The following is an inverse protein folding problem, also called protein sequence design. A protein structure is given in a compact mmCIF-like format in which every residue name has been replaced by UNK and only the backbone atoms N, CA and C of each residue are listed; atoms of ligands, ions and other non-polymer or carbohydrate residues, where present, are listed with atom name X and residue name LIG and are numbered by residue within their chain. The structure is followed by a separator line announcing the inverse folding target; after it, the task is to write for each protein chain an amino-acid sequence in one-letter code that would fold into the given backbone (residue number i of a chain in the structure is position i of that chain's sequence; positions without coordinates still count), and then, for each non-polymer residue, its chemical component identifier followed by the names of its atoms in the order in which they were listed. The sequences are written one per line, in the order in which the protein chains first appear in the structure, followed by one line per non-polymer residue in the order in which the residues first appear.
data_IF_065949477391
#
_entry.id   IF_065949477391
#
_cell.length_a   1.000
_cell.length_b   1.000
_cell.length_c   1.000
_cell.angle_alpha   90.00
_cell.angle_beta   90.00
_cell.angle_gamma   90.00
#
_symmetry.space_group_name_H-M   'P 1'
#
loop_
_entity.id
_entity.type
_entity.pdbx_description
1 polymer ?
#
# COMPACT_ATOMS: atom_id res chain seq x y z
N UNK A 1 -44.08 -1.25 -7.96
CA UNK A 1 -43.57 0.51 -7.78
C UNK A 1 -43.16 0.32 -8.73
N UNK A 2 -44.00 1.77 -10.17
CA UNK A 2 -43.24 1.77 -11.21
C UNK A 2 -42.30 3.55 -10.78
N UNK A 3 -41.32 3.35 -11.14
CA UNK A 3 -40.49 4.27 -11.24
C UNK A 3 -41.22 5.53 -12.56
N UNK A 4 -41.42 7.01 -12.23
CA UNK A 4 -40.84 8.01 -13.81
C UNK A 4 -40.06 7.60 -14.52
N UNK A 5 -40.38 7.39 -15.78
CA UNK A 5 -39.36 7.04 -17.07
C UNK A 5 -38.25 8.08 -17.19
N UNK A 6 -38.17 9.01 -16.80
CA UNK A 6 -37.22 10.25 -16.36
C UNK A 6 -36.44 9.92 -15.42
N UNK A 7 -36.95 9.31 -14.35
CA UNK A 7 -35.95 8.54 -12.81
C UNK A 7 -35.52 7.12 -13.19
N UNK A 8 -36.03 6.52 -14.22
CA UNK A 8 -35.36 5.47 -14.51
C UNK A 8 -34.45 5.40 -15.49
N UNK A 9 -34.39 6.34 -16.90
CA UNK A 9 -32.97 6.83 -17.57
C UNK A 9 -32.05 7.90 -16.62
N UNK A 10 -32.44 8.36 -15.65
CA UNK A 10 -31.51 8.77 -14.80
C UNK A 10 -30.54 7.54 -13.54
N UNK A 11 -31.37 6.79 -13.04
CA UNK A 11 -31.42 5.70 -12.20
C UNK A 11 -29.89 4.57 -13.14
N UNK A 12 -30.50 4.66 -14.71
CA UNK A 12 -29.27 3.87 -15.82
C UNK A 12 -28.53 4.59 -15.69
N UNK A 13 -28.14 5.96 -16.09
CA UNK A 13 -26.93 6.53 -15.96
C UNK A 13 -25.83 6.90 -14.80
N UNK A 14 -26.83 6.78 -13.86
CA UNK A 14 -25.87 6.81 -12.84
C UNK A 14 -25.19 5.45 -12.18
N UNK A 15 -26.02 4.76 -12.68
CA UNK A 15 -25.66 3.22 -12.59
C UNK A 15 -24.60 2.73 -13.85
N UNK A 16 -24.01 3.19 -15.08
CA UNK A 16 -23.49 3.02 -15.95
C UNK A 16 -21.87 3.49 -15.81
N UNK A 17 -22.65 5.12 -14.44
CA UNK A 17 -21.16 5.72 -13.61
C UNK A 17 -20.78 4.87 -12.62
N UNK A 18 -21.03 3.73 -12.44
CA UNK A 18 -20.35 2.73 -11.46
C UNK A 18 -21.00 3.03 -10.00
N UNK A 19 -22.13 3.95 -9.64
CA UNK A 19 -22.28 4.68 -8.83
C UNK A 19 -23.49 3.51 -7.84
N UNK A 20 -23.77 3.70 -6.87
CA UNK A 20 -24.81 2.55 -6.02
C UNK A 20 -26.06 4.15 -5.98
N UNK A 21 -26.84 3.28 -6.69
CA UNK A 21 -28.13 4.05 -6.90
C UNK A 21 -29.38 3.71 -5.69
N UNK A 22 -29.84 4.51 -4.79
CA UNK A 22 -31.25 4.35 -3.89
C UNK A 22 -32.03 5.44 -4.44
N UNK A 23 -33.42 4.89 -4.88
CA UNK A 23 -34.80 5.26 -4.60
C UNK A 23 -35.05 6.19 -3.28
N UNK A 24 -35.47 7.01 -3.32
CA UNK A 24 -36.18 7.33 -1.95
C UNK A 24 -37.70 7.69 -1.93
N UNK A 25 -38.23 7.25 -1.40
CA UNK A 25 -39.72 6.87 -1.52
C UNK A 25 -40.39 7.26 -0.50
N UNK A 26 -41.83 8.32 -0.55
CA UNK A 26 -42.51 9.12 0.09
C UNK A 26 -43.99 8.76 0.04
N UNK A 27 -44.92 7.41 0.71
CA UNK A 27 -46.17 7.35 0.58
C UNK A 27 -46.28 6.46 -0.70
N UNK A 28 -45.37 5.40 -1.20
CA UNK A 28 -44.98 5.12 -2.71
C UNK A 28 -44.90 5.40 -3.38
N UNK A 29 -45.38 7.02 -3.58
CA UNK A 29 -44.34 7.61 -4.67
C UNK A 29 -42.85 8.19 -4.82
N UNK A 30 -42.31 7.67 -5.54
CA UNK A 30 -40.79 8.02 -5.93
C UNK A 30 -40.33 9.79 -6.34
N UNK A 31 -39.49 10.04 -5.24
CA UNK A 31 -39.71 11.47 -5.09
C UNK A 31 -37.85 11.69 -6.08
N UNK A 32 -37.18 10.78 -5.36
CA UNK A 32 -35.69 10.79 -6.27
C UNK A 32 -34.55 10.16 -5.84
N UNK A 33 -33.47 10.19 -6.46
CA UNK A 33 -32.60 8.95 -6.73
C UNK A 33 -31.44 9.76 -5.68
N UNK A 34 -31.16 8.89 -5.12
CA UNK A 34 -29.59 9.06 -4.18
C UNK A 34 -28.66 8.49 -4.49
N UNK A 35 -27.41 8.81 -5.25
CA UNK A 35 -26.20 8.15 -5.77
C UNK A 35 -24.47 8.65 -4.73
N UNK A 36 -24.45 6.76 -4.53
CA UNK A 36 -23.11 7.13 -3.69
C UNK A 36 -22.00 6.50 -4.75
N UNK A 37 -20.82 6.69 -4.71
CA UNK A 37 -19.92 6.17 -5.25
C UNK A 37 -18.77 6.38 -4.20
N UNK A 38 -17.44 4.96 -4.17
CA UNK A 38 -16.88 4.78 -3.52
C UNK A 38 -15.63 5.25 -4.60
N UNK A 39 -14.47 6.22 -4.20
CA UNK A 39 -13.53 7.17 -4.80
C UNK A 39 -12.58 6.03 -4.40
N UNK A 40 -11.85 6.12 -5.40
CA UNK A 40 -10.43 5.50 -4.94
C UNK A 40 -9.35 6.84 -4.33
N UNK A 41 -8.40 6.19 -3.76
CA UNK A 41 -7.72 7.16 -3.05
C UNK A 41 -6.92 7.80 -4.10
N UNK A 42 -6.85 9.53 -3.61
CA UNK A 42 -5.92 10.29 -4.60
C UNK A 42 -4.48 9.20 -5.06
N UNK A 43 -3.85 8.56 -4.20
CA UNK A 43 -1.98 8.50 -4.80
C UNK A 43 -2.60 7.17 -5.06
N UNK A 44 -3.79 6.32 -5.41
CA UNK A 44 -3.82 4.72 -5.83
C UNK A 44 -3.62 4.63 -7.33
N UNK A 45 -4.01 5.76 -8.64
CA UNK A 45 -3.23 5.65 -9.90
C UNK A 45 -1.69 5.85 -9.33
N UNK A 46 -1.15 6.91 -8.90
CA UNK A 46 0.50 6.96 -9.13
C UNK A 46 0.89 5.65 -8.20
N UNK A 47 0.39 5.56 -7.33
CA UNK A 47 1.11 4.10 -6.73
C UNK A 47 1.11 2.29 -7.87
N UNK A 48 -0.28 2.76 -8.26
CA UNK A 48 -0.58 1.13 -9.42
C UNK A 48 0.37 1.18 -10.76
N UNK A 49 0.51 2.54 -11.06
CA UNK A 49 1.33 2.84 -11.68
C UNK A 49 2.72 2.78 -11.36
N UNK A 50 3.45 3.00 -10.16
CA UNK A 50 4.53 2.39 -9.99
C UNK A 50 4.99 1.34 -9.45
N UNK A 51 3.92 0.41 -9.28
CA UNK A 51 4.13 -0.45 -8.93
C UNK A 51 4.43 -1.42 -10.55
N UNK A 52 3.68 -1.35 -11.65
CA UNK A 52 3.57 -1.58 -12.88
C UNK A 52 4.71 -1.17 -13.49
N UNK A 53 5.33 -0.01 -12.87
CA UNK A 53 7.14 0.42 -13.50
C UNK A 53 7.98 -0.41 -12.53
N UNK A 54 7.84 -1.15 -11.64
CA UNK A 54 8.83 -1.84 -10.98
C UNK A 54 8.94 -3.59 -11.43
N UNK A 55 7.80 -3.43 -12.47
CA UNK A 55 7.07 -5.17 -13.11
C UNK A 55 6.24 -5.76 -12.07
N UNK A 56 5.40 -5.04 -11.50
CA UNK A 56 4.47 -6.02 -10.33
C UNK A 56 3.19 -5.57 -11.06
N UNK A 57 2.20 -6.80 -11.48
CA UNK A 57 1.37 -6.74 -11.97
C UNK A 57 0.28 -6.52 -10.69
N UNK A 58 -0.81 -5.67 -11.07
CA UNK A 58 -1.29 -5.28 -10.26
C UNK A 58 -3.08 -6.24 -10.31
N UNK A 59 -4.21 -6.72 -9.60
CA UNK A 59 -5.14 -7.07 -9.57
C UNK A 59 -5.95 -6.61 -8.67
N UNK A 60 -7.10 -5.87 -8.79
CA UNK A 60 -7.92 -5.67 -8.04
C UNK A 60 -9.29 -6.73 -7.58
N UNK A 61 -9.51 -7.13 -6.45
CA UNK A 61 -10.23 -8.27 -5.75
C UNK A 61 -11.02 -7.17 -4.88
N UNK A 62 -12.66 -7.72 -5.43
CA UNK A 62 -13.68 -6.77 -4.40
C UNK A 62 -14.83 -8.33 -4.53
N UNK A 63 -15.56 -7.82 -3.41
CA UNK A 63 -16.91 -7.99 -3.53
C UNK A 63 -18.56 -7.10 -4.15
N UNK A 64 -18.06 -6.18 -4.44
CA UNK A 64 -18.88 -5.11 -5.56
C UNK A 64 -19.38 -5.60 -6.63
N UNK A 65 -20.24 -5.37 -7.05
CA UNK A 65 -20.90 -5.56 -8.10
C UNK A 65 -19.89 -5.15 -9.36
N UNK A 66 -20.05 -5.84 -10.62
CA UNK A 66 -19.00 -5.80 -11.45
C UNK A 66 -18.87 -4.37 -12.19
N UNK A 67 -19.81 -3.67 -12.38
CA UNK A 67 -19.76 -2.20 -12.85
C UNK A 67 -19.30 -0.98 -11.73
N UNK A 68 -19.85 -1.58 -10.57
CA UNK A 68 -18.61 -0.82 -9.47
C UNK A 68 -17.17 -1.23 -9.86
N UNK A 69 -17.08 -2.17 -10.00
CA UNK A 69 -15.50 -2.73 -9.79
C UNK A 69 -15.15 -2.06 -11.36
N UNK A 70 -15.61 -2.33 -12.39
CA UNK A 70 -14.94 -2.28 -13.44
C UNK A 70 -15.43 -0.47 -13.78
N UNK A 71 -15.89 0.50 -13.19
CA UNK A 71 -15.29 1.77 -13.05
C UNK A 71 -14.15 2.49 -12.03
N UNK A 72 -13.81 1.57 -11.23
CA UNK A 72 -12.80 2.25 -10.61
C UNK A 72 -11.38 1.30 -11.02
N UNK A 73 -11.38 -0.27 -11.51
CA UNK A 73 -10.51 -0.62 -12.54
C UNK A 73 -10.35 0.71 -13.41
N UNK A 74 -10.78 0.70 -14.04
CA UNK A 74 -10.58 1.30 -15.30
C UNK A 74 -10.12 2.91 -15.06
N UNK A 75 -10.14 3.26 -14.15
CA UNK A 75 -9.70 4.47 -13.76
C UNK A 75 -8.36 4.32 -12.89
N UNK A 76 -7.55 3.30 -12.34
CA UNK A 76 -6.85 2.55 -11.92
C UNK A 76 -5.90 2.09 -12.78
N UNK A 77 -6.58 1.54 -13.75
CA UNK A 77 -5.88 0.75 -15.46
C UNK A 77 -5.36 -0.66 -14.61
N UNK A 78 -6.30 -0.98 -13.56
CA UNK A 78 -6.16 -2.81 -13.20
C UNK A 78 -6.80 -3.60 -13.88
N UNK A 79 -6.67 -4.88 -13.94
CA UNK A 79 -7.29 -5.92 -13.73
C UNK A 79 -8.34 -6.00 -12.80
N UNK A 80 -9.70 -6.62 -12.58
CA UNK A 80 -10.69 -6.38 -11.66
C UNK A 80 -11.77 -7.85 -11.92
N UNK A 81 -11.72 -8.70 -10.37
CA UNK A 81 -12.35 -9.32 -10.33
C UNK A 81 -13.38 -9.24 -9.13
N UNK A 82 -14.49 -9.28 -9.52
CA UNK A 82 -15.65 -8.61 -8.80
C UNK A 82 -16.89 -9.86 -8.35
N UNK A 83 -17.97 -9.15 -7.59
CA UNK A 83 -18.68 -10.19 -6.68
C UNK A 83 -17.87 -11.44 -6.07
N UNK A 84 -17.06 -11.19 -5.41
CA UNK A 84 -16.49 -12.34 -4.94
C UNK A 84 -16.85 -12.59 -3.43
N UNK A 85 -16.80 -13.65 -3.74
CA UNK A 85 -16.91 -13.90 -2.04
C UNK A 85 -15.97 -13.99 -0.97
N UNK A 86 -15.98 -14.60 -0.03
CA UNK A 86 -14.24 -14.46 0.61
C UNK A 86 -13.41 -15.74 0.47
N UNK A 87 -14.42 -16.61 0.26
CA UNK A 87 -13.89 -18.25 -0.38
C UNK A 87 -13.48 -18.12 -1.82
N UNK A 88 -13.97 -17.29 -2.58
CA UNK A 88 -13.73 -17.24 -4.27
C UNK A 88 -12.00 -15.98 -4.13
N UNK A 89 -12.37 -15.39 -3.32
CA UNK A 89 -10.82 -14.16 -3.30
C UNK A 89 -9.64 -15.19 -2.83
N UNK A 90 -9.53 -16.36 -2.29
CA UNK A 90 -9.00 -17.48 -1.46
C UNK A 90 -8.38 -18.12 -2.87
N UNK A 91 -9.50 -18.77 -3.37
CA UNK A 91 -9.26 -19.13 -5.09
C UNK A 91 -8.64 -18.48 -5.81
N UNK A 92 -8.58 -17.20 -6.13
CA UNK A 92 -7.72 -16.07 -6.65
C UNK A 92 -6.89 -16.29 -6.23
N UNK A 93 -6.86 -15.87 -5.26
CA UNK A 93 -4.79 -16.08 -4.29
C UNK A 93 -3.98 -17.21 -4.81
N UNK A 94 -4.98 -17.88 -4.86
CA UNK A 94 -4.44 -19.54 -4.73
C UNK A 94 -3.95 -20.04 -6.76
N UNK A 95 -4.53 -19.05 -7.40
CA UNK A 95 -4.28 -19.63 -8.72
C UNK A 95 -2.88 -18.84 -9.54
N UNK A 96 -3.23 -16.91 -8.56
CA UNK A 96 -2.10 -16.04 -8.90
C UNK A 96 -0.74 -16.66 -8.41
N UNK A 97 -1.08 -17.56 -7.04
CA UNK A 97 0.27 -18.12 -6.61
C UNK A 97 0.63 -19.00 -7.59
N UNK A 98 0.54 -19.85 -8.38
CA UNK A 98 1.08 -20.32 -9.09
C UNK A 98 1.78 -20.01 -10.66
N UNK A 99 1.61 -18.24 -10.63
CA UNK A 99 2.28 -17.58 -11.63
C UNK A 99 3.62 -16.82 -11.12
N UNK A 100 3.46 -16.85 -9.63
CA UNK A 100 4.66 -16.14 -8.79
C UNK A 100 4.20 -16.03 -7.57
N UNK A 101 4.76 -15.36 -6.75
CA UNK A 101 4.70 -14.62 -5.47
C UNK A 101 3.93 -13.69 -5.44
N UNK A 102 2.77 -13.59 -4.76
CA UNK A 102 1.86 -12.81 -4.70
C UNK A 102 1.87 -11.81 -3.13
N UNK A 103 1.40 -10.90 -3.18
CA UNK A 103 0.95 -9.33 -2.18
C UNK A 103 -0.09 -9.73 -2.31
N UNK A 104 -0.90 -9.44 -1.04
CA UNK A 104 -1.93 -9.40 -0.62
C UNK A 104 -1.87 -7.82 0.39
N UNK A 105 -2.92 -6.68 -0.38
CA UNK A 105 -2.98 -5.86 0.49
C UNK A 105 -4.76 -5.65 0.48
N UNK A 106 -5.09 -5.05 2.17
CA UNK A 106 -6.09 -5.44 2.32
C UNK A 106 -6.23 -4.45 3.58
N UNK A 107 -7.68 -3.76 4.18
CA UNK A 107 -7.89 -3.15 5.42
C UNK A 107 -7.83 -4.27 6.96
N UNK A 108 -8.06 -5.70 6.57
CA UNK A 108 -7.81 -6.62 6.71
C UNK A 108 -8.49 -7.05 8.03
N UNK A 109 -10.17 -6.44 8.23
CA UNK A 109 -11.07 -6.43 9.01
C UNK A 109 -11.90 -8.32 8.19
N UNK A 110 -12.03 -7.76 6.65
CA UNK A 110 -12.90 -8.86 5.68
C UNK A 110 -11.77 -10.02 5.15
N UNK A 111 -10.62 -9.01 4.89
CA UNK A 111 -9.66 -9.90 3.89
C UNK A 111 -8.41 -10.55 4.69
N UNK A 112 -8.85 -10.57 6.44
CA UNK A 112 -7.64 -11.42 7.23
C UNK A 112 -7.22 -13.15 6.03
N UNK A 113 -8.26 -13.51 6.25
CA UNK A 113 -7.80 -14.98 5.20
C UNK A 113 -6.87 -14.90 3.77
N UNK A 114 -7.50 -13.43 3.27
CA UNK A 114 -7.21 -13.43 2.21
C UNK A 114 -5.58 -13.07 2.38
N UNK A 115 -5.23 -12.07 3.64
CA UNK A 115 -4.03 -11.70 3.52
C UNK A 115 -2.89 -12.47 4.32
N UNK A 116 -3.54 -13.84 4.60
CA UNK A 116 -2.73 -14.72 5.34
C UNK A 116 -2.31 -16.21 4.14
N UNK A 117 -2.94 -16.00 3.05
CA UNK A 117 -2.86 -17.05 2.34
C UNK A 117 -1.80 -16.24 1.13
N UNK A 118 -1.37 -15.12 1.40
CA UNK A 118 -0.48 -14.88 0.09
C UNK A 118 0.75 -15.53 0.40
N UNK A 119 1.48 -14.51 -0.36
CA UNK A 119 3.14 -14.70 -0.22
C UNK A 119 3.34 -13.89 0.83
N UNK A 120 2.93 -12.80 0.77
CA UNK A 120 3.20 -11.76 1.97
C UNK A 120 1.65 -10.67 2.08
N UNK A 121 1.03 -10.89 3.17
CA UNK A 121 0.05 -9.91 3.46
C UNK A 121 0.42 -8.54 3.98
N UNK A 122 0.12 -7.43 3.24
CA UNK A 122 0.46 -5.82 3.99
C UNK A 122 -1.36 -5.29 4.75
N UNK A 123 -1.00 -4.85 5.53
CA UNK A 123 -2.35 -4.04 5.97
C UNK A 123 -2.45 -2.57 5.84
N UNK A 124 -3.21 -2.44 5.26
CA UNK A 124 -3.40 -0.69 5.44
C UNK A 124 -3.98 -0.28 6.46
N UNK A 125 -3.28 0.93 6.92
CA UNK A 125 -3.76 2.18 7.83
C UNK A 125 -3.63 1.42 9.61
N UNK A 126 -4.23 1.70 10.26
CA UNK A 126 -4.67 1.42 11.48
C UNK A 126 -5.68 -0.29 11.99
N UNK A 127 -5.23 -0.82 10.77
CA UNK A 127 -5.94 -1.85 10.44
C UNK A 127 -6.64 -2.51 12.11
N UNK A 128 -7.53 -3.72 12.02
CA UNK A 128 -8.34 -3.57 13.10
C UNK A 128 -6.83 -4.73 13.97
N UNK A 129 -7.02 -5.40 15.18
CA UNK A 129 -6.03 -5.83 15.92
C UNK A 129 -5.68 -7.21 14.95
N UNK A 130 -6.97 -7.96 14.32
CA UNK A 130 -6.97 -9.23 13.60
C UNK A 130 -5.95 -8.74 11.87
N UNK A 131 -6.24 -7.79 11.75
CA UNK A 131 -5.62 -7.43 10.50
C UNK A 131 -4.25 -7.22 10.36
N UNK A 132 -3.66 -6.76 11.66
CA UNK A 132 -2.26 -6.56 12.14
C UNK A 132 -1.45 -7.76 12.52
N UNK A 133 -2.58 -8.82 13.13
CA UNK A 133 -2.11 -10.36 13.36
C UNK A 133 -1.56 -10.87 12.47
N UNK A 134 -2.55 -10.94 11.28
CA UNK A 134 -2.85 -11.46 10.05
C UNK A 134 -1.73 -11.18 8.86
N UNK A 135 -1.04 -10.04 8.52
CA UNK A 135 -0.62 -9.61 8.16
C UNK A 135 1.09 -9.53 8.64
N UNK A 136 2.37 -9.61 7.65
CA UNK A 136 3.41 -9.38 7.59
C UNK A 136 4.02 -8.35 8.03
N UNK A 137 3.48 -7.33 7.02
CA UNK A 137 3.48 -5.55 7.13
C UNK A 137 2.86 -4.74 7.34
N UNK A 138 2.36 -3.81 7.86
CA UNK A 138 1.82 -2.99 8.21
C UNK A 138 1.93 -1.69 7.39
N UNK A 139 1.00 -0.83 6.59
CA UNK A 139 1.52 0.62 6.39
C UNK A 139 0.28 1.71 7.30
N UNK A 140 1.34 1.64 8.30
CA UNK A 140 0.78 3.40 9.27
C UNK A 140 0.32 4.41 8.33
N UNK A 141 0.42 4.64 7.21
CA UNK A 141 -0.33 5.81 6.41
C UNK A 141 -1.14 5.38 5.88
N UNK A 142 -2.18 5.41 5.87
CA UNK A 142 -3.57 5.14 4.71
C UNK A 142 -2.94 5.48 3.33
N UNK A 143 -2.12 5.10 2.35
CA UNK A 143 -1.47 5.35 1.34
C UNK A 143 -1.05 4.22 0.56
N UNK A 144 -1.72 3.91 -0.92
CA UNK A 144 -1.13 3.25 -1.86
C UNK A 144 0.10 3.27 -2.09
N UNK A 145 0.83 4.22 -2.09
CA UNK A 145 1.96 4.79 -3.11
C UNK A 145 2.96 3.86 -1.97
N UNK A 146 2.29 3.31 -0.42
CA UNK A 146 3.48 2.80 0.59
C UNK A 146 3.81 1.13 -0.08
N UNK A 147 2.56 0.76 -0.43
CA UNK A 147 3.04 -0.47 -1.23
C UNK A 147 4.24 -0.46 -1.97
N UNK A 148 4.57 0.57 -3.67
CA UNK A 148 5.27 0.84 -4.02
C UNK A 148 6.45 0.78 -3.12
N UNK A 149 6.65 1.79 -2.19
CA UNK A 149 8.23 1.74 -1.40
C UNK A 149 8.14 0.62 -0.72
N UNK A 150 7.67 -0.19 0.18
CA UNK A 150 7.90 -1.49 0.62
C UNK A 150 8.37 -2.23 -0.46
N UNK A 151 8.09 -2.93 -1.61
CA UNK A 151 8.73 -3.33 -2.62
C UNK A 151 9.87 -3.17 -3.35
N UNK A 152 10.03 -1.42 -3.42
CA UNK A 152 11.36 -0.94 -3.67
C UNK A 152 12.60 -1.26 -2.74
N UNK A 153 11.80 -0.62 -1.52
CA UNK A 153 12.91 -1.12 -0.05
C UNK A 153 13.24 -2.65 -0.11
N UNK A 154 12.61 -3.55 -0.30
CA UNK A 154 12.71 -5.16 -0.59
C UNK A 154 13.72 -5.32 -1.59
N UNK A 155 13.64 -4.70 -2.99
CA UNK A 155 14.53 -5.00 -3.44
C UNK A 155 15.99 -4.83 -3.28
N UNK A 156 15.79 -3.59 -3.19
CA UNK A 156 17.31 -2.93 -2.09
C UNK A 156 17.89 -3.30 -1.65
N UNK A 157 16.75 -4.18 -0.63
CA UNK A 157 17.29 -4.84 1.00
C UNK A 157 18.11 -6.04 0.45
N UNK A 158 17.78 -6.93 -0.24
CA UNK A 158 17.87 -8.30 -1.63
C UNK A 158 19.00 -7.77 -1.93
N UNK A 159 19.32 -6.39 -2.73
CA UNK A 159 20.25 -7.05 -3.49
C UNK A 159 21.71 -6.16 -2.71
N UNK A 160 21.76 -5.51 -1.30
CA UNK A 160 22.26 -5.71 -0.34
C UNK A 160 23.09 -6.57 0.16
N UNK A 161 21.84 -7.83 0.61
CA UNK A 161 22.30 -8.78 1.05
C UNK A 161 23.13 -10.03 -0.03
N UNK A 162 22.66 -10.21 -0.84
CA UNK A 162 23.71 -10.07 -2.01
C UNK A 162 25.05 -10.02 -2.13
N UNK A 163 25.35 -8.61 -2.27
CA UNK A 163 26.50 -8.33 -2.27
C UNK A 163 27.17 -8.15 -1.26
N UNK A 164 26.98 -8.36 0.18
CA UNK A 164 27.36 -8.70 1.59
C UNK A 164 27.60 -10.12 1.44
N UNK A 165 26.73 -11.47 1.12
CA UNK A 165 27.29 -12.63 0.99
C UNK A 165 28.45 -12.97 -0.43
N UNK A 166 28.29 -12.30 -1.14
CA UNK A 166 29.00 -12.19 -1.96
C UNK A 166 30.68 -11.74 -2.01
N UNK A 167 30.67 -10.93 -1.01
CA UNK A 167 32.17 -10.29 -0.90
C UNK A 167 32.67 -11.75 0.77
N UNK A 168 31.84 -11.38 1.56
CA UNK A 168 31.57 -12.35 2.96
C UNK A 168 32.49 -14.08 2.24
N UNK A 169 31.55 -14.68 1.27
CA UNK A 169 31.84 -16.13 0.40
C UNK A 169 32.87 -15.76 -0.26
N UNK A 170 33.21 -14.93 -1.13
CA UNK A 170 34.25 -14.90 -1.93
C UNK A 170 35.61 -14.75 -1.42
N UNK A 171 35.54 -13.53 -0.32
CA UNK A 171 36.88 -13.78 1.00
C UNK A 171 37.17 -14.88 1.48
N UNK A 172 36.03 -15.90 2.07
CA UNK A 172 36.34 -16.79 2.61
C UNK A 172 37.19 -18.15 1.36
N UNK A 173 36.69 -18.21 0.29
CA UNK A 173 36.89 -18.53 -0.89
C UNK A 173 38.54 -18.86 -0.94
N UNK A 174 39.00 -17.89 -1.45
CA UNK A 174 40.28 -17.01 -1.47
C UNK A 174 40.88 -17.37 -0.45
N UNK A 175 40.73 -17.51 1.08
CA UNK A 175 41.33 -18.06 2.29
C UNK A 175 41.61 -19.91 2.18
N UNK A 176 40.45 -20.05 1.69
CA UNK A 176 40.01 -21.71 1.78
C UNK A 176 41.74 -22.02 0.87
N UNK A 177 41.59 -21.47 -0.71
CA UNK A 177 42.35 -21.74 -1.95
C UNK A 177 44.24 -21.31 -0.95
N UNK A 178 43.94 -20.51 -0.83
CA UNK A 178 45.69 -20.09 -0.51
C UNK A 178 45.99 -20.90 0.78
N UNK A 179 45.83 -21.41 2.00
CA UNK A 179 45.35 -22.19 2.86
C UNK A 179 45.81 -23.71 2.52
N UNK A 180 45.19 -24.30 1.26
CA UNK A 180 45.35 -25.26 0.96
C UNK A 180 47.18 -25.04 0.23
N UNK A 181 47.39 -24.36 -0.54
CA UNK A 181 48.32 -24.08 -0.99
C UNK A 181 49.18 -23.71 0.11
N UNK A 182 49.13 -23.84 1.02
CA UNK A 182 50.25 -23.60 2.43
C UNK A 182 50.86 -22.10 1.97
N UNK A 183 50.39 -20.80 1.41
CA UNK A 183 50.73 -19.58 1.46
C UNK A 183 50.65 -19.01 2.79
N UNK A 184 49.39 -19.06 3.18
CA UNK A 184 48.13 -17.90 4.71
C UNK A 184 48.30 -18.87 6.14
N UNK A 185 48.92 -18.55 6.76
CA UNK A 185 48.79 -18.83 7.79
C UNK A 185 47.32 -18.45 8.78
N UNK A 186 46.78 -19.02 9.72
CA UNK A 186 45.56 -19.16 10.53
C UNK A 186 45.39 -18.06 11.11
N UNK A 187 46.13 -16.99 11.70
CA UNK A 187 46.17 -16.12 11.89
C UNK A 187 45.60 -14.87 10.97
N UNK A 188 46.16 -14.73 9.98
CA UNK A 188 45.74 -13.69 8.85
C UNK A 188 44.43 -13.93 8.18
N UNK A 189 43.93 -15.48 8.09
CA UNK A 189 42.70 -15.77 7.60
C UNK A 189 41.35 -15.34 8.53
N UNK A 190 41.61 -15.10 10.14
CA UNK A 190 40.97 -14.93 11.51
C UNK A 190 40.83 -13.14 10.84
N UNK A 191 41.93 -12.80 10.97
CA UNK A 191 41.90 -10.71 10.36
C UNK A 191 41.05 -10.93 9.37
N UNK A 192 41.57 -11.45 8.24
CA UNK A 192 40.17 -10.73 6.87
C UNK A 192 38.61 -11.49 7.48
N UNK A 193 38.85 -12.32 7.75
CA UNK A 193 37.22 -12.88 7.88
C UNK A 193 36.39 -11.69 9.28
N UNK A 194 37.32 -11.08 10.21
CA UNK A 194 37.14 -10.08 11.18
C UNK A 194 36.56 -8.77 10.40
N UNK A 195 37.55 -8.64 9.16
CA UNK A 195 37.95 -7.60 8.33
C UNK A 195 36.62 -7.38 7.66
N UNK A 196 36.02 -8.62 7.37
CA UNK A 196 35.01 -8.49 6.05
C UNK A 196 33.66 -8.38 6.84
N UNK A 197 33.68 -9.23 7.68
CA UNK A 197 32.78 -8.34 8.93
C UNK A 197 32.16 -7.08 8.83
N UNK A 198 33.71 -6.25 9.44
CA UNK A 198 33.80 -4.54 9.47
C UNK A 198 33.29 -4.14 8.04
N UNK A 199 33.41 -4.16 7.05
CA UNK A 199 33.32 -3.78 5.44
C UNK A 199 31.35 -4.22 5.23
N UNK A 200 30.88 -5.52 5.28
CA UNK A 200 29.66 -6.03 5.18
C UNK A 200 28.98 -5.01 6.05
N UNK A 201 29.53 -5.24 7.23
CA UNK A 201 28.54 -3.81 8.32
C UNK A 201 28.26 -2.41 7.83
N UNK A 202 29.33 -2.34 7.70
CA UNK A 202 29.28 -0.90 6.57
C UNK A 202 28.72 -0.63 5.57
N UNK A 203 28.61 -1.78 5.10
CA UNK A 203 27.76 -2.07 3.46
C UNK A 203 26.01 -1.84 4.01
N UNK A 204 25.82 -2.72 5.18
CA UNK A 204 24.45 -3.21 5.35
C UNK A 204 23.95 -1.77 5.82
N UNK A 205 25.04 -0.57 6.56
CA UNK A 205 24.22 0.64 7.12
C UNK A 205 24.21 1.70 5.77
N UNK A 206 24.53 1.76 4.63
CA UNK A 206 24.01 2.66 3.27
C UNK A 206 22.41 2.48 3.25
N UNK A 207 22.27 1.03 3.82
CA UNK A 207 20.25 0.87 3.71
C UNK A 207 19.79 2.23 4.34
N UNK A 208 20.71 2.45 5.92
CA UNK A 208 20.01 3.68 6.55
C UNK A 208 19.17 5.06 5.69
N UNK A 209 20.54 4.89 4.64
CA UNK A 209 20.24 5.70 3.88
C UNK A 209 19.24 5.93 2.88
N UNK A 210 18.99 4.98 3.01
CA UNK A 210 17.83 4.92 1.68
C UNK A 210 16.28 5.77 1.60
N UNK A 211 15.98 6.50 0.99
CA UNK A 211 14.91 7.68 1.03
C UNK A 211 13.53 6.78 0.42
N UNK A 212 12.60 6.96 0.66
CA UNK A 212 11.41 6.55 -0.29
C UNK A 212 10.87 7.56 -1.14
N UNK A 213 10.89 7.53 -2.09
CA UNK A 213 10.83 8.09 -3.89
C UNK A 213 9.64 9.08 -3.59
N UNK A 214 9.01 9.60 -2.72
CA UNK A 214 7.69 10.37 -2.32
C UNK A 214 8.09 11.21 -1.27
N UNK A 215 8.66 12.55 -1.24
CA UNK A 215 8.74 13.14 -0.80
C UNK A 215 9.19 14.88 -1.35
N UNK A 216 8.53 14.39 -2.80
CA UNK A 216 8.62 15.79 -3.76
C UNK A 216 7.23 16.60 -4.06
N UNK A 217 6.13 16.09 -3.29
CA UNK A 217 5.16 17.31 -3.41
C UNK A 217 3.61 16.92 -2.45
N UNK A 218 3.90 17.02 -1.59
CA UNK A 218 2.84 17.78 -0.87
C UNK A 218 2.99 18.57 0.88
N UNK A 219 4.28 18.87 1.17
CA UNK A 219 4.40 19.74 2.49
C UNK A 219 4.25 20.95 2.58
N UNK A 220 4.31 21.79 1.07
CA UNK A 220 4.46 23.35 1.04
C UNK A 220 3.20 24.00 1.49
N UNK A 221 2.08 23.34 1.99
CA UNK A 221 0.77 23.67 2.43
C UNK A 221 0.47 23.98 3.46
N UNK A 222 1.33 23.96 4.50
CA UNK A 222 0.62 23.98 6.02
C UNK A 222 1.32 24.83 7.00
N UNK A 223 2.31 25.91 6.03
CA UNK A 223 2.74 26.85 6.88
C UNK A 223 2.29 28.57 6.43
N UNK A 224 0.75 28.75 6.57
CA UNK A 224 0.71 30.34 6.37
C UNK A 224 -0.48 30.34 7.08
N UNK A 225 -0.97 30.86 8.32
CA UNK A 225 -2.24 30.97 8.94
C UNK A 225 -2.37 31.28 10.42
N UNK A 226 -1.00 31.75 11.19
CA UNK A 226 -1.32 32.17 12.09
C UNK A 226 -1.88 33.55 12.55
N UNK A 227 -3.13 33.81 12.34
CA UNK A 227 -3.51 34.81 12.40
C UNK A 227 -3.75 35.67 14.11
N UNK A 228 -2.98 36.71 14.61
CA UNK A 228 -3.24 37.01 16.03
C UNK A 228 -4.06 37.60 16.67
N UNK A 229 -4.98 36.47 17.65
CA UNK A 229 -6.42 36.50 18.62
C UNK A 229 -5.66 38.06 18.75
N UNK A 230 -6.60 38.64 18.87
CA UNK A 230 -6.74 40.03 19.52
C UNK A 230 -8.06 39.43 20.77
N UNK A 231 -7.53 39.84 22.14
CA UNK A 231 -7.85 39.58 23.42
C UNK A 231 -9.29 40.59 23.30
N UNK A 232 -9.94 40.81 23.59
CA UNK A 232 -11.08 41.46 24.26
C UNK A 232 -10.51 42.49 25.33
N UNK A 233 -10.79 43.65 25.15
CA UNK A 233 -10.65 44.70 26.16
C UNK A 233 -12.13 44.42 27.37
N UNK A 234 -10.92 44.32 28.60
CA UNK A 234 -12.41 44.47 29.82
C UNK A 234 -12.74 45.85 29.61
N UNK A 235 -13.98 46.11 29.89
CA UNK A 235 -15.26 47.58 30.13
C UNK A 235 -15.12 47.70 31.20
N UNK A 236 -14.44 48.55 32.36
CA UNK A 236 -15.27 49.32 33.56
C UNK A 236 -16.46 49.70 33.51
N UNK A 237 -17.13 49.95 34.41
CA UNK A 237 -18.49 50.47 34.69
C UNK A 237 -18.05 51.61 35.36
N UNK A 238 -18.72 52.66 34.24
CA UNK A 238 -18.79 54.03 35.03
C UNK A 238 -19.96 54.87 35.06
N UNK A 239 -20.76 55.32 36.39
CA UNK A 239 -21.95 55.74 36.38
C UNK A 239 -22.32 56.80 35.45
N UNK A 240 -23.14 57.20 35.51
CA UNK A 240 -24.09 58.65 35.42
C UNK A 240 -24.01 59.10 34.45
N UNK A 241 -25.15 59.80 33.84
CA UNK A 241 -26.52 60.64 34.86
C UNK A 241 -27.81 60.41 33.84
#
# INVERSE_FOLDING_TARGET
MTLPPALEAARVRLEEAGKTVAVVTVSRAALGLLALRDEPRPDAAEGVARLRRLGVEAVMLTGDNPRTGAAIGGALGVEVKASLLPADKLREIAALKERGPVVMVGDGINDAPALAAATAGVAMGSGTEVALEAADAALLRERVSGVADLVELSRATLTNVKQNMAVAVGLKLVFLVTTITGTTGLWLAILADTGATVLVTLNALRLLAWRPSVDSGSDTRHGAGTAPATRPALASPQRAN
#
